data_IF_914297434505
#
_entry.id   IF_914297434505
#
_cell.length_a   1.000
_cell.length_b   1.000
_cell.length_c   1.000
_cell.angle_alpha   90.00
_cell.angle_beta   90.00
_cell.angle_gamma   90.00
#
_symmetry.space_group_name_H-M   'P 1'
#
loop_
_entity.id
_entity.type
_entity.pdbx_description
1 polymer ?
#
# COMPACT_ATOMS: atom_id res chain seq x y z
N UNK A 1 -14.24 0.92 -10.02
CA UNK A 1 -14.33 1.67 -10.98
C UNK A 1 -14.30 1.28 -12.30
N UNK A 2 -13.23 0.42 -12.93
CA UNK A 2 -12.82 0.38 -14.33
C UNK A 2 -13.58 -1.38 -14.19
N UNK A 3 -13.33 -2.16 -13.59
CA UNK A 3 -13.44 -3.37 -13.12
C UNK A 3 -15.32 -3.16 -12.93
N UNK A 4 -15.78 -2.58 -12.83
CA UNK A 4 -17.35 -2.32 -12.08
C UNK A 4 -17.58 -1.53 -13.79
N UNK A 5 -17.01 -1.09 -14.40
CA UNK A 5 -17.62 -0.55 -16.21
C UNK A 5 -17.88 1.09 -15.62
N UNK A 6 -17.70 1.62 -14.65
CA UNK A 6 -18.49 2.75 -14.43
C UNK A 6 -17.99 4.00 -14.94
N UNK A 7 -16.11 3.87 -15.19
CA UNK A 7 -15.50 4.90 -15.70
C UNK A 7 -15.24 4.35 -16.99
N UNK A 8 -15.59 5.35 -18.12
CA UNK A 8 -15.62 4.61 -19.82
C UNK A 8 -14.23 5.16 -20.63
N UNK A 9 -13.48 5.60 -19.64
CA UNK A 9 -12.12 6.01 -20.40
C UNK A 9 -11.05 4.89 -19.98
N UNK A 10 -11.74 3.65 -19.15
CA UNK A 10 -10.60 2.45 -18.80
C UNK A 10 -11.99 1.01 -18.90
N UNK A 11 -11.04 -0.07 -18.90
CA UNK A 11 -11.83 -1.28 -19.15
C UNK A 11 -11.09 -2.22 -18.26
N UNK A 12 -11.76 -3.51 -17.90
CA UNK A 12 -11.12 -4.80 -17.32
C UNK A 12 -9.51 -5.06 -17.85
N UNK A 13 -9.15 -5.07 -16.85
CA UNK A 13 -7.54 -5.49 -16.74
C UNK A 13 -7.30 -6.60 -18.17
N UNK A 14 -6.86 -6.53 -19.51
CA UNK A 14 -6.36 -7.64 -19.71
C UNK A 14 -5.35 -8.13 -19.52
N UNK A 15 -4.93 -9.08 -19.14
CA UNK A 15 -3.73 -9.79 -18.97
C UNK A 15 -3.68 -11.13 -20.15
N UNK A 16 -2.69 -10.18 -21.19
CA UNK A 16 -2.30 -11.21 -22.22
C UNK A 16 -1.74 -12.62 -21.32
N UNK A 17 -2.56 -13.36 -21.96
CA UNK A 17 -1.39 -14.78 -21.94
C UNK A 17 -0.37 -14.95 -22.54
N UNK A 18 0.58 -14.72 -21.67
CA UNK A 18 1.80 -14.93 -21.78
C UNK A 18 2.17 -16.46 -21.87
N UNK A 19 1.96 -16.93 -23.09
CA UNK A 19 2.56 -18.31 -22.96
C UNK A 19 1.02 -19.29 -23.06
N UNK A 20 0.40 -19.68 -23.86
CA UNK A 20 -0.37 -20.73 -24.36
C UNK A 20 0.78 -20.83 -25.38
N UNK A 21 1.67 -21.95 -24.58
CA UNK A 21 3.11 -22.82 -25.12
C UNK A 21 1.98 -23.71 -26.38
N UNK A 22 2.26 -23.07 -27.70
CA UNK A 22 2.14 -24.59 -28.41
C UNK A 22 3.45 -24.86 -28.49
N UNK A 23 3.40 -26.10 -27.52
CA UNK A 23 4.83 -27.08 -27.12
C UNK A 23 4.97 -27.66 -26.23
N UNK A 24 4.54 -28.90 -26.70
CA UNK A 24 4.71 -30.53 -26.48
C UNK A 24 5.95 -30.54 -25.41
N UNK A 25 5.88 -31.10 -24.23
CA UNK A 25 7.16 -31.13 -23.46
C UNK A 25 6.10 -31.44 -21.40
N UNK A 26 5.71 -32.76 -21.32
CA UNK A 26 6.13 -33.83 -20.45
C UNK A 26 6.05 -32.82 -18.86
N UNK A 27 5.00 -33.30 -17.92
CA UNK A 27 4.60 -33.90 -16.67
C UNK A 27 4.76 -33.28 -15.54
N UNK A 28 3.73 -33.05 -15.59
CA UNK A 28 2.71 -33.80 -14.04
C UNK A 28 1.47 -33.17 -13.91
N UNK A 29 0.40 -34.10 -13.25
CA UNK A 29 -0.46 -33.77 -13.00
C UNK A 29 -1.47 -32.90 -12.51
N UNK A 30 -1.99 -32.35 -12.43
CA UNK A 30 -2.77 -31.47 -11.45
C UNK A 30 -4.35 -31.56 -12.05
N UNK A 31 -5.53 -32.91 -12.16
CA UNK A 31 -6.06 -32.87 -13.02
C UNK A 31 -7.36 -31.59 -12.76
N UNK A 32 -7.15 -29.93 -12.94
CA UNK A 32 -8.54 -29.22 -12.52
C UNK A 32 -8.13 -28.44 -13.93
N UNK A 33 -8.96 -28.31 -14.96
CA UNK A 33 -9.21 -27.71 -16.36
C UNK A 33 -10.04 -26.19 -15.39
N UNK A 34 -9.33 -25.20 -15.54
CA UNK A 34 -9.80 -24.01 -15.36
C UNK A 34 -9.41 -22.73 -15.88
N UNK A 35 -10.76 -22.23 -16.83
CA UNK A 35 -10.74 -21.10 -17.51
C UNK A 35 -9.91 -19.88 -17.01
N UNK A 36 -9.80 -19.21 -17.75
CA UNK A 36 -9.72 -17.70 -17.40
C UNK A 36 -10.33 -16.37 -17.88
N UNK A 37 -11.27 -15.47 -17.15
CA UNK A 37 -12.62 -15.55 -17.82
C UNK A 37 -13.29 -14.27 -16.59
N UNK A 38 -13.98 -13.74 -16.60
CA UNK A 38 -14.87 -12.49 -15.62
C UNK A 38 -13.92 -11.52 -16.00
N UNK A 39 -14.05 -10.29 -15.23
CA UNK A 39 -13.13 -9.01 -15.15
C UNK A 39 -12.03 -8.70 -14.51
N UNK A 40 -11.12 -8.92 -14.67
CA UNK A 40 -9.82 -8.66 -13.78
C UNK A 40 -9.64 -6.61 -13.63
N UNK A 41 -9.21 -6.55 -12.24
CA UNK A 41 -8.93 -4.91 -12.17
C UNK A 41 -7.80 -4.75 -12.75
N UNK A 42 -8.29 -3.61 -13.48
CA UNK A 42 -6.98 -3.04 -14.02
C UNK A 42 -5.97 -2.03 -13.75
N UNK A 43 -5.09 -2.86 -12.84
CA UNK A 43 -4.15 -2.68 -11.88
C UNK A 43 -2.91 -1.06 -12.65
N UNK A 44 -2.83 -1.49 -13.61
CA UNK A 44 -1.83 -0.80 -14.40
C UNK A 44 -2.57 0.65 -15.06
N UNK A 45 -4.40 0.81 -14.96
CA UNK A 45 -4.40 1.93 -15.78
C UNK A 45 -4.07 2.46 -14.13
N UNK A 46 -4.60 2.16 -13.31
CA UNK A 46 -4.40 2.82 -11.93
C UNK A 46 -3.85 3.29 -11.63
N UNK A 47 -2.50 2.54 -12.02
CA UNK A 47 -0.83 2.83 -11.33
C UNK A 47 -0.57 3.95 -12.18
N UNK A 48 -0.90 4.26 -13.39
CA UNK A 48 -1.06 5.02 -14.62
C UNK A 48 -1.29 6.01 -14.12
N UNK A 49 -2.54 6.08 -13.78
CA UNK A 49 -3.22 7.38 -13.68
C UNK A 49 -3.21 7.96 -12.49
N UNK A 50 -2.46 7.28 -11.51
CA UNK A 50 -1.94 7.31 -10.04
C UNK A 50 -0.84 8.33 -10.21
N UNK A 51 -0.06 8.12 -11.55
CA UNK A 51 1.25 8.70 -11.74
C UNK A 51 1.32 10.14 -12.38
N UNK A 52 0.05 9.97 -13.13
CA UNK A 52 -0.05 11.48 -13.63
C UNK A 52 -0.91 12.04 -13.07
N UNK A 53 -1.53 11.87 -11.88
CA UNK A 53 -2.40 12.57 -11.18
C UNK A 53 -2.01 12.60 -9.75
N UNK A 54 -1.24 12.29 -9.02
CA UNK A 54 -0.11 12.81 -7.70
C UNK A 54 1.01 13.20 -7.88
N UNK A 55 1.85 12.56 -9.19
CA UNK A 55 3.36 13.04 -9.06
C UNK A 55 3.19 14.08 -10.02
N UNK A 56 2.41 14.72 -10.09
CA UNK A 56 1.74 16.38 -11.32
C UNK A 56 2.27 17.08 -10.24
N UNK A 57 1.85 16.59 -8.64
CA UNK A 57 2.38 18.25 -7.58
C UNK A 57 4.12 18.09 -7.40
N UNK A 58 4.59 17.10 -7.64
CA UNK A 58 6.25 16.63 -7.23
C UNK A 58 7.28 17.55 -8.19
N UNK A 59 6.58 18.55 -8.39
CA UNK A 59 7.62 20.04 -9.55
C UNK A 59 9.15 19.77 -9.00
N UNK A 60 9.28 20.73 -7.79
CA UNK A 60 10.30 21.17 -7.09
C UNK A 60 11.09 20.34 -7.26
N UNK A 61 12.59 20.43 -7.23
CA UNK A 61 13.57 19.91 -7.36
C UNK A 61 14.91 19.89 -6.20
N UNK A 62 14.01 19.38 -5.09
CA UNK A 62 14.22 19.31 -3.73
C UNK A 62 14.40 17.66 -3.39
N UNK A 63 15.07 17.36 -1.77
CA UNK A 63 14.76 15.99 -1.29
C UNK A 63 13.41 15.53 -1.23
N UNK A 64 12.64 16.54 -0.86
CA UNK A 64 11.44 16.36 -0.35
C UNK A 64 10.55 15.79 -1.66
N UNK A 65 10.69 16.46 -2.94
CA UNK A 65 9.94 16.08 -4.34
C UNK A 65 11.02 14.57 -4.38
N UNK A 66 11.85 14.51 -4.12
CA UNK A 66 12.89 12.91 -4.70
C UNK A 66 11.86 11.78 -3.51
N UNK A 67 11.91 12.14 -2.45
CA UNK A 67 11.02 11.40 -1.21
C UNK A 67 10.24 10.94 -1.71
N UNK A 68 9.12 12.46 -2.09
CA UNK A 68 7.69 11.61 -2.31
C UNK A 68 7.66 10.90 -3.81
N UNK A 69 8.14 11.20 -4.51
CA UNK A 69 8.12 10.57 -6.12
C UNK A 69 8.28 9.17 -5.34
N UNK A 70 9.87 8.69 -4.13
CA UNK A 70 10.13 7.20 -4.27
C UNK A 70 8.68 6.66 -3.48
N UNK A 71 7.94 7.26 -2.63
CA UNK A 71 7.22 7.02 -1.44
C UNK A 71 6.03 6.71 -2.88
N UNK A 72 5.43 7.35 -3.74
CA UNK A 72 4.10 7.32 -4.34
C UNK A 72 4.46 5.90 -4.96
N UNK A 73 5.77 5.93 -5.87
CA UNK A 73 6.37 4.26 -6.39
C UNK A 73 5.78 3.52 -5.37
N UNK A 74 6.39 3.49 -4.22
CA UNK A 74 6.66 2.48 -3.38
C UNK A 74 4.88 2.03 -3.37
N UNK A 75 4.06 3.26 -3.19
CA UNK A 75 2.39 3.11 -2.81
C UNK A 75 1.90 1.96 -3.42
N UNK A 76 2.42 2.41 -5.23
CA UNK A 76 1.73 1.85 -6.62
C UNK A 76 1.98 0.45 -6.79
N UNK A 77 3.56 0.01 -5.92
CA UNK A 77 3.87 -1.00 -6.42
C UNK A 77 3.58 -1.85 -5.30
N UNK A 78 2.78 -1.55 -4.40
CA UNK A 78 2.50 -2.67 -3.13
C UNK A 78 0.46 -3.08 -3.11
N UNK A 79 0.39 -1.81 -4.42
CA UNK A 79 -1.63 -1.88 -4.42
C UNK A 79 -1.34 -2.95 -5.68
N UNK A 80 -0.33 -3.29 -6.63
CA UNK A 80 0.06 -4.08 -7.79
C UNK A 80 0.27 -5.28 -7.33
N UNK A 81 1.47 -5.41 -6.58
CA UNK A 81 1.98 -6.64 -6.11
C UNK A 81 0.83 -7.65 -5.14
N UNK A 82 0.29 -6.79 -4.81
CA UNK A 82 -0.98 -7.80 -3.43
C UNK A 82 -2.24 -8.49 -4.47
N UNK A 83 -2.15 -7.78 -5.66
CA UNK A 83 -3.17 -8.36 -6.41
C UNK A 83 -3.49 -10.18 -6.82
N UNK A 84 -4.56 -10.55 -6.53
CA UNK A 84 -4.77 -12.23 -6.10
C UNK A 84 -5.77 -12.56 -7.43
N UNK A 85 -5.53 -14.23 -7.59
CA UNK A 85 -6.40 -14.84 -8.30
C UNK A 85 -7.66 -14.79 -7.26
N UNK A 86 -8.78 -14.58 -7.64
CA UNK A 86 -9.73 -15.17 -7.22
C UNK A 86 -10.90 -15.87 -8.19
N UNK A 87 -11.86 -16.91 -7.93
CA UNK A 87 -12.27 -18.34 -8.81
C UNK A 87 -13.46 -18.24 -7.73
N UNK A 88 -14.70 -18.17 -9.17
CA UNK A 88 -15.97 -19.10 -9.12
C UNK A 88 -16.47 -20.19 -9.20
N UNK A 89 -16.21 -21.09 -8.58
CA UNK A 89 -16.87 -22.65 -8.88
C UNK A 89 -18.25 -23.02 -9.46
N UNK A 90 -18.66 -23.53 -10.49
CA UNK A 90 -19.61 -23.81 -11.45
C UNK A 90 -20.05 -24.75 -11.67
N UNK A 91 -19.85 -25.91 -11.35
CA UNK A 91 -19.70 -27.43 -10.73
C UNK A 91 -21.28 -27.48 -10.58
N UNK A 92 -22.05 -28.59 -10.86
CA UNK A 92 -23.01 -28.82 -10.13
C UNK A 92 -22.92 -29.09 -8.64
N UNK A 93 -23.87 -28.65 -8.09
CA UNK A 93 -24.30 -28.54 -6.25
C UNK A 93 -23.25 -27.97 -5.53
N UNK A 94 -22.49 -27.21 -6.41
CA UNK A 94 -21.58 -25.99 -5.72
C UNK A 94 -20.15 -26.63 -6.18
N UNK A 95 -20.34 -27.64 -6.42
CA UNK A 95 -18.77 -28.51 -6.94
C UNK A 95 -17.42 -27.33 -8.08
N UNK A 96 -16.25 -27.34 -7.77
CA UNK A 96 -15.22 -26.66 -8.28
C UNK A 96 -14.74 -27.75 -9.51
N UNK A 97 -15.60 -28.56 -9.94
CA UNK A 97 -15.01 -29.35 -11.25
C UNK A 97 -14.75 -28.42 -12.39
N UNK A 98 -15.99 -26.89 -12.40
CA UNK A 98 -15.54 -26.06 -13.58
C UNK A 98 -15.58 -24.85 -12.64
N UNK A 99 -14.56 -24.03 -12.66
CA UNK A 99 -14.35 -22.78 -12.09
C UNK A 99 -13.58 -21.83 -13.31
N UNK A 100 -14.05 -20.22 -13.43
CA UNK A 100 -13.45 -19.10 -13.60
C UNK A 100 -13.00 -18.40 -12.77
N UNK A 101 -11.71 -17.92 -13.21
CA UNK A 101 -10.59 -17.16 -12.58
C UNK A 101 -10.19 -15.48 -13.12
N UNK A 102 -10.79 -14.76 -12.12
CA UNK A 102 -9.86 -13.37 -12.75
C UNK A 102 -9.10 -12.60 -11.51
N UNK A 103 -8.02 -12.15 -12.16
CA UNK A 103 -7.01 -11.00 -10.88
C UNK A 103 -7.94 -9.83 -10.41
N UNK A 104 -7.84 -9.55 -9.14
CA UNK A 104 -8.50 -8.60 -8.54
C UNK A 104 -7.65 -8.50 -7.33
N UNK A 105 -8.11 -6.97 -6.71
CA UNK A 105 -7.32 -6.46 -5.48
C UNK A 105 -8.23 -6.89 -4.48
N UNK A 106 -6.96 -7.07 -2.96
CA UNK A 106 -7.60 -7.28 -1.71
C UNK A 106 -8.51 -6.04 -1.43
N UNK A 107 -9.29 -6.43 -0.26
CA UNK A 107 -9.78 -5.58 0.69
C UNK A 107 -8.71 -3.84 0.62
N UNK A 108 -8.82 -3.02 0.68
CA UNK A 108 -7.98 -1.77 1.01
C UNK A 108 -7.15 -1.96 2.38
N UNK A 109 -7.89 -2.30 3.11
CA UNK A 109 -7.41 -2.21 4.93
C UNK A 109 -5.78 -3.60 4.68
N UNK A 110 -5.73 -4.55 3.92
CA UNK A 110 -4.85 -5.68 3.28
C UNK A 110 -3.97 -4.51 3.35
N UNK A 111 -3.63 -4.01 2.42
CA UNK A 111 -3.19 -2.52 1.09
C UNK A 111 -2.12 -1.86 2.57
N UNK A 112 -3.57 -0.95 3.55
CA UNK A 112 -3.40 -0.50 4.51
C UNK A 112 -1.66 -0.94 5.48
N UNK A 113 -2.28 -2.42 5.92
CA UNK A 113 -1.60 -3.09 7.00
C UNK A 113 -0.02 -3.16 6.30
N UNK A 114 0.05 -4.00 4.78
CA UNK A 114 1.39 -4.05 4.30
C UNK A 114 2.17 -2.28 4.41
N UNK A 115 1.84 -1.65 4.16
CA UNK A 115 1.95 -0.01 3.80
C UNK A 115 2.40 0.01 5.25
N UNK A 116 1.75 0.09 6.25
CA UNK A 116 2.05 0.38 7.62
C UNK A 116 3.38 -0.61 8.09
N UNK A 117 3.67 -1.80 7.57
CA UNK A 117 4.46 -3.01 7.66
C UNK A 117 5.59 -1.93 7.61
N UNK A 118 5.98 -1.55 5.95
CA UNK A 118 7.08 -0.47 5.14
C UNK A 118 7.16 0.99 6.18
N UNK A 119 6.04 1.73 6.49
CA UNK A 119 6.05 2.90 7.38
C UNK A 119 7.20 2.27 8.85
N UNK A 120 6.65 1.51 9.59
CA UNK A 120 7.51 1.04 10.71
C UNK A 120 9.07 0.43 10.50
N UNK A 121 8.89 -0.09 9.40
CA UNK A 121 10.75 -0.24 8.59
C UNK A 121 10.91 0.80 7.65
N UNK A 122 10.65 1.98 7.61
CA UNK A 122 10.74 3.34 6.34
C UNK A 122 12.82 3.51 6.84
N UNK A 123 13.02 4.07 6.29
CA UNK A 123 14.43 4.21 6.00
C UNK A 123 14.82 5.61 6.23
N UNK A 124 15.47 6.40 6.87
CA UNK A 124 15.94 7.48 7.09
C UNK A 124 16.80 7.82 5.43
N UNK A 125 16.88 8.97 4.81
CA UNK A 125 17.72 9.58 3.81
C UNK A 125 17.71 11.09 3.85
N UNK A 126 19.65 10.97 3.39
CA UNK A 126 20.13 12.23 3.12
C UNK A 126 20.20 12.88 1.77
N UNK A 127 20.30 14.14 1.46
CA UNK A 127 20.64 14.50 0.62
C UNK A 127 21.98 13.95 -0.37
N UNK A 128 21.92 13.38 -1.46
CA UNK A 128 23.36 13.03 -2.16
C UNK A 128 24.10 13.55 -2.82
N UNK A 129 25.42 13.91 -3.28
CA UNK A 129 25.74 14.43 -3.38
C UNK A 129 25.82 14.42 -5.10
N UNK A 130 25.56 13.13 -5.71
CA UNK A 130 25.74 13.02 -6.66
C UNK A 130 24.91 13.65 -8.00
N UNK A 131 24.98 14.26 -8.77
CA UNK A 131 24.75 15.48 -9.65
C UNK A 131 24.92 14.34 -11.01
N UNK A 132 23.69 13.61 -11.80
CA UNK A 132 23.37 12.79 -12.61
C UNK A 132 22.92 13.99 -13.19
N UNK A 133 23.21 13.81 -14.29
CA UNK A 133 23.04 14.98 -15.86
C UNK A 133 21.56 14.68 -16.63
N UNK A 134 20.59 14.18 -15.85
CA UNK A 134 19.01 13.89 -16.06
C UNK A 134 18.70 13.76 -14.40
N UNK A 135 18.59 15.01 -13.73
CA UNK A 135 17.58 15.59 -12.76
C UNK A 135 17.15 14.40 -11.85
N UNK A 136 17.53 14.18 -11.09
CA UNK A 136 17.27 13.62 -9.93
C UNK A 136 18.10 13.59 -8.34
N UNK A 137 17.54 13.94 -7.41
CA UNK A 137 18.30 14.13 -6.27
C UNK A 137 18.86 12.78 -5.83
N UNK A 138 19.61 12.89 -5.33
CA UNK A 138 19.99 11.34 -5.25
C UNK A 138 20.16 11.06 -3.86
N UNK A 139 19.02 10.07 -3.60
CA UNK A 139 18.70 9.64 -2.03
C UNK A 139 19.88 9.11 -1.30
N UNK A 140 20.52 9.43 -0.58
CA UNK A 140 21.76 8.87 0.01
C UNK A 140 21.04 8.06 1.33
N UNK A 141 21.52 6.79 1.76
CA UNK A 141 21.78 6.44 3.13
C UNK A 141 21.92 7.52 4.18
N UNK A 142 20.95 7.45 5.04
CA UNK A 142 21.54 8.75 6.66
C UNK A 142 22.86 7.63 7.34
N UNK A 143 22.11 5.96 7.74
CA UNK A 143 23.27 5.38 8.15
C UNK A 143 24.18 4.31 6.97
N UNK A 144 25.32 4.29 6.65
CA UNK A 144 25.80 3.02 5.92
C UNK A 144 25.73 1.99 6.35
N UNK A 145 25.43 1.23 7.51
CA UNK A 145 25.48 0.20 8.05
C UNK A 145 23.60 -0.52 8.18
N UNK A 146 22.74 0.17 7.53
CA UNK A 146 21.46 -0.09 7.18
C UNK A 146 21.53 -0.24 5.39
N UNK A 147 21.28 -1.83 5.53
CA UNK A 147 20.32 -2.02 4.25
C UNK A 147 19.94 -0.58 3.07
N UNK A 148 20.39 -0.73 1.97
CA UNK A 148 19.73 0.26 1.20
C UNK A 148 18.49 0.52 1.01
N UNK A 149 17.44 1.22 1.12
CA UNK A 149 16.11 0.96 0.91
C UNK A 149 15.50 0.31 -0.61
N UNK A 150 14.84 -0.65 -0.69
CA UNK A 150 14.47 -0.83 -2.10
C UNK A 150 13.33 -0.27 -3.14
N UNK A 151 13.13 -0.34 -3.81
CA UNK A 151 11.64 0.72 -4.69
C UNK A 151 10.36 0.58 -3.70
N UNK A 152 10.04 -0.59 -3.02
CA UNK A 152 9.11 -0.68 -2.56
C UNK A 152 9.22 -0.58 -0.98
N UNK A 153 10.06 0.04 -0.49
CA UNK A 153 10.36 0.32 0.63
C UNK A 153 9.89 2.06 1.32
N UNK A 154 10.34 2.64 2.11
CA UNK A 154 9.53 4.25 2.27
C UNK A 154 10.69 4.75 3.19
N UNK A 155 10.78 5.73 1.99
CA UNK A 155 11.80 6.55 3.36
C UNK A 155 11.33 8.01 3.38
N UNK A 156 12.10 8.79 4.61
CA UNK A 156 11.65 9.89 5.14
C UNK A 156 13.27 10.38 5.19
N UNK A 157 13.19 11.76 5.41
CA UNK A 157 14.65 12.67 6.09
C UNK A 157 14.29 13.86 7.35
N UNK A 158 13.43 14.11 7.06
CA UNK A 158 13.35 14.75 8.80
C UNK A 158 12.61 13.84 9.89
N UNK A 159 12.86 13.94 10.87
CA UNK A 159 12.53 13.63 12.16
C UNK A 159 11.10 13.89 12.76
N UNK A 160 10.60 13.08 12.41
CA UNK A 160 8.91 13.00 13.40
C UNK A 160 8.92 14.30 14.56
N UNK A 161 8.47 15.58 14.24
CA UNK A 161 7.93 15.87 15.61
C UNK A 161 6.86 15.19 16.82
N UNK A 162 7.15 15.63 17.97
CA UNK A 162 6.34 14.82 18.56
C UNK A 162 4.67 15.39 18.76
N UNK A 163 3.97 14.43 18.73
CA UNK A 163 2.36 14.46 18.51
C UNK A 163 1.74 14.28 19.73
N UNK A 164 2.83 14.70 20.78
CA UNK A 164 2.11 14.65 22.44
C UNK A 164 1.37 16.09 22.57
N UNK A 165 1.71 17.01 22.52
CA UNK A 165 0.76 18.25 22.66
C UNK A 165 0.94 18.89 21.14
N UNK A 166 -0.56 20.29 21.35
CA UNK A 166 -0.76 20.27 19.99
C UNK A 166 0.23 21.86 19.41
N UNK A 167 0.70 21.48 18.48
CA UNK A 167 1.31 22.37 17.46
C UNK A 167 1.08 22.89 16.51
N UNK A 168 0.45 24.60 16.55
CA UNK A 168 -0.16 24.70 15.41
C UNK A 168 1.00 25.31 13.95
N UNK A 169 2.68 24.97 14.32
CA UNK A 169 2.68 25.23 13.41
C UNK A 169 2.94 24.24 12.25
N UNK A 170 2.69 22.80 12.31
CA UNK A 170 2.73 21.57 11.54
C UNK A 170 0.94 21.10 11.51
N UNK A 171 0.07 22.17 12.54
CA UNK A 171 -1.18 21.36 12.29
C UNK A 171 -1.68 20.32 12.74
N UNK A 172 -1.37 19.73 14.15
CA UNK A 172 -1.47 18.80 14.86
C UNK A 172 -2.04 19.41 16.23
N UNK A 173 -3.44 18.29 16.61
CA UNK A 173 -4.06 19.08 17.82
C UNK A 173 -3.41 18.31 18.89
N UNK A 174 -2.61 17.31 19.14
CA UNK A 174 -2.02 16.97 20.32
C UNK A 174 -2.40 15.52 20.59
N UNK A 175 -2.45 14.85 22.14
CA UNK A 175 -3.33 13.59 21.86
C UNK A 175 -4.01 14.12 23.34
N UNK A 176 -4.81 15.05 23.77
CA UNK A 176 -5.66 15.00 24.89
C UNK A 176 -7.02 14.77 24.24
N UNK A 177 -7.25 14.12 24.94
CA UNK A 177 -8.84 13.61 24.78
C UNK A 177 -8.96 12.93 23.57
N UNK A 178 -7.95 11.61 23.11
CA UNK A 178 -8.13 10.83 22.68
C UNK A 178 -8.54 9.47 23.52
N UNK A 179 -9.53 8.28 23.28
CA UNK A 179 -9.26 7.02 23.71
C UNK A 179 -8.09 6.63 23.52
N UNK A 180 -8.05 6.20 25.06
CA UNK A 180 -6.53 5.05 24.89
C UNK A 180 -7.04 3.45 25.33
N UNK A 181 -6.49 2.34 25.10
CA UNK A 181 -6.59 1.45 25.39
C UNK A 181 -5.73 1.06 26.79
N UNK A 182 -5.92 0.90 28.11
CA UNK A 182 -5.40 0.91 29.36
C UNK A 182 -4.64 -0.55 29.15
N UNK A 183 -4.90 -1.65 28.37
CA UNK A 183 -4.45 -2.84 28.57
C UNK A 183 -3.48 -3.40 27.16
N UNK A 184 -3.71 -2.05 26.41
CA UNK A 184 -2.75 -2.38 25.45
C UNK A 184 -0.79 -1.42 25.73
N UNK A 185 -0.05 -2.57 25.68
CA UNK A 185 1.70 -1.57 25.75
C UNK A 185 1.87 -0.65 24.70
N UNK A 186 1.00 -1.01 23.17
CA UNK A 186 1.58 -0.50 22.22
C UNK A 186 1.41 1.16 22.03
N UNK A 187 1.23 1.56 21.13
CA UNK A 187 0.74 3.15 20.76
C UNK A 187 -0.68 3.70 20.97
N UNK A 188 -1.49 2.25 20.90
CA UNK A 188 -2.71 2.45 21.85
C UNK A 188 -2.92 2.48 23.21
N UNK A 189 -1.99 2.39 23.62
CA UNK A 189 -1.64 2.12 25.00
C UNK A 189 -2.21 3.35 25.73
N UNK A 190 -2.83 3.44 27.06
CA UNK A 190 -2.35 4.70 27.46
C UNK A 190 -1.40 5.31 28.05
N UNK A 191 -0.63 4.67 28.71
CA UNK A 191 0.93 5.09 28.60
C UNK A 191 1.57 5.90 27.79
N UNK A 192 1.58 5.52 26.74
CA UNK A 192 2.24 5.85 25.55
C UNK A 192 1.12 6.96 24.82
N UNK A 193 -0.22 6.64 24.26
CA UNK A 193 -1.04 7.57 23.90
C UNK A 193 -1.02 9.22 24.83
N UNK A 194 -1.41 8.96 26.12
CA UNK A 194 -1.53 10.59 26.75
C UNK A 194 -0.32 10.72 27.39
N UNK A 195 0.73 9.91 26.91
CA UNK A 195 2.28 10.37 26.85
C UNK A 195 2.39 10.69 28.31
N UNK A 196 2.26 9.97 29.25
CA UNK A 196 2.60 9.98 30.58
C UNK A 196 1.53 11.18 31.43
N UNK A 197 0.12 11.60 30.75
CA UNK A 197 0.06 12.57 31.89
C UNK A 197 -1.37 12.08 32.39
N UNK A 198 -1.49 10.62 32.44
CA UNK A 198 -2.65 9.66 33.31
C UNK A 198 -3.91 9.77 32.09
N UNK A 199 -4.79 8.87 32.08
CA UNK A 199 -5.90 8.69 31.70
C UNK A 199 -7.32 8.79 32.54
N UNK A 200 -8.76 9.27 32.36
CA UNK A 200 -9.48 9.03 33.00
C UNK A 200 -10.56 8.09 32.10
N UNK A 201 -11.10 7.20 32.81
CA UNK A 201 -11.96 6.29 32.28
C UNK A 201 -13.02 6.49 32.74
N UNK A 202 -14.20 6.55 31.39
CA UNK A 202 -15.91 6.56 31.33
C UNK A 202 -16.25 5.54 31.02
N UNK A 203 -17.68 5.26 31.99
CA UNK A 203 -18.06 4.02 31.20
C UNK A 203 -19.84 4.37 30.76
N UNK A 204 -19.96 3.93 29.52
CA UNK A 204 -21.01 4.09 29.28
C UNK A 204 -22.14 3.21 28.81
N UNK A 205 -23.44 2.74 28.58
CA UNK A 205 -23.89 1.89 28.54
C UNK A 205 -24.62 1.97 27.22
N UNK A 206 -23.88 0.90 26.52
CA UNK A 206 -24.49 1.12 25.01
C UNK A 206 -25.44 0.16 24.77
N UNK A 207 -26.54 0.60 23.92
CA UNK A 207 -27.86 -0.44 23.40
C UNK A 207 -27.39 -1.25 22.22
N UNK A 208 -27.23 -2.51 22.50
CA UNK A 208 -27.14 -3.50 21.15
C UNK A 208 -28.69 -3.29 20.17
N UNK A 209 -28.52 -3.28 19.31
CA UNK A 209 -29.57 -3.16 18.29
C UNK A 209 -29.73 -4.61 17.61
#
# INVERSE_FOLDING_TARGET
ACSEGSIYTCSCGHQEVQGQDQGRGRGQDTGAEWNWGGCSDNVEFGAKFCREFIDTNEKERDIRCAMNLHNNEAGRLHVASEMRQECKCHGLSGSCAIKTCWMKLPSFRRIGNVVKDRFDGASKVEQGNEIREKIRFSLTLSNPNHKPPEVTDLVYFDDSPSFCDPDPGVSHKGTKHRECNASSIGTDGCDIMCCGRGYRTETYEARDR
#
